data_IF_632479362648
#
_entry.id   IF_632479362648
#
_cell.length_a   1.000
_cell.length_b   1.000
_cell.length_c   1.000
_cell.angle_alpha   90.00
_cell.angle_beta   90.00
_cell.angle_gamma   90.00
#
_symmetry.space_group_name_H-M   'P 1'
#
loop_
_entity.id
_entity.type
_entity.pdbx_description
1 polymer ?
#
# COMPACT_ATOMS: atom_id res chain seq x y z
N UNK A 1 12.40 25.56 -21.94
CA UNK A 1 12.39 24.46 -23.48
C UNK A 1 11.28 23.44 -22.58
N UNK A 2 10.24 23.86 -22.68
CA UNK A 2 8.92 22.95 -22.14
C UNK A 2 8.99 21.79 -22.82
N UNK A 3 9.30 22.06 -24.22
CA UNK A 3 9.22 21.01 -24.82
C UNK A 3 9.77 19.23 -24.39
N UNK A 4 10.73 19.56 -23.76
CA UNK A 4 11.68 18.56 -23.34
C UNK A 4 11.00 17.90 -22.36
N UNK A 5 9.91 18.12 -21.37
CA UNK A 5 9.33 18.00 -20.03
C UNK A 5 7.92 16.96 -20.86
N UNK A 6 7.46 17.00 -22.18
CA UNK A 6 6.66 16.89 -22.83
C UNK A 6 7.30 15.69 -23.73
N UNK A 7 8.37 15.77 -24.41
CA UNK A 7 8.98 14.33 -25.02
C UNK A 7 9.33 13.07 -24.05
N UNK A 8 9.29 11.83 -24.70
CA UNK A 8 9.82 10.80 -24.12
C UNK A 8 11.14 11.20 -24.51
N UNK A 9 12.01 10.37 -23.09
CA UNK A 9 13.62 10.49 -23.09
C UNK A 9 13.83 9.06 -23.06
N UNK A 10 15.42 8.95 -23.36
CA UNK A 10 16.15 7.51 -22.58
C UNK A 10 16.12 7.64 -21.81
N UNK A 11 15.87 6.98 -20.58
CA UNK A 11 15.89 6.76 -19.31
C UNK A 11 16.50 5.56 -18.21
N UNK A 12 17.36 5.48 -17.82
CA UNK A 12 17.94 4.75 -17.08
C UNK A 12 17.82 4.90 -15.35
N UNK A 13 16.81 3.91 -14.90
CA UNK A 13 16.64 4.52 -12.65
C UNK A 13 17.35 3.50 -12.47
N UNK A 14 17.80 3.48 -11.87
CA UNK A 14 18.72 2.38 -10.69
C UNK A 14 18.05 2.31 -9.16
N UNK A 15 17.44 1.91 -8.50
CA UNK A 15 17.07 1.17 -7.40
C UNK A 15 17.75 0.61 -6.91
N UNK A 16 19.41 0.85 -5.85
CA UNK A 16 20.12 -0.09 -5.67
C UNK A 16 19.61 -0.75 -4.48
N UNK A 17 18.67 -0.53 -3.78
CA UNK A 17 17.77 -2.04 -2.67
C UNK A 17 16.58 -0.75 -2.44
N UNK A 18 15.56 -1.60 -2.76
CA UNK A 18 14.22 -1.67 -2.71
C UNK A 18 13.55 -2.71 -2.07
N UNK A 19 13.43 -2.56 -0.91
CA UNK A 19 12.07 -3.53 -0.22
C UNK A 19 11.21 -4.31 -0.98
N UNK A 20 11.10 -5.47 -1.58
CA UNK A 20 10.39 -5.81 -2.39
C UNK A 20 9.42 -7.46 -1.47
N UNK A 21 8.19 -6.86 -1.16
CA UNK A 21 7.71 -8.13 -0.35
C UNK A 21 6.86 -8.97 -1.64
N UNK A 22 7.55 -9.89 -2.03
CA UNK A 22 6.87 -10.68 -3.63
C UNK A 22 8.45 -10.67 -4.18
N UNK A 23 9.32 -10.57 -3.83
CA UNK A 23 10.54 -10.53 -4.40
C UNK A 23 10.63 -10.05 -6.21
N UNK A 24 11.82 -10.70 -6.62
CA UNK A 24 11.89 -10.44 -8.03
C UNK A 24 10.69 -10.44 -9.29
N UNK A 25 10.33 -11.61 -9.16
CA UNK A 25 8.74 -11.52 -9.67
C UNK A 25 8.33 -10.62 -9.77
N UNK A 26 7.39 -10.24 -8.60
CA UNK A 26 6.43 -9.15 -8.42
C UNK A 26 6.93 -7.94 -9.05
N UNK A 27 8.27 -7.39 -8.91
CA UNK A 27 9.08 -6.16 -9.36
C UNK A 27 8.63 -6.43 -10.92
N UNK A 28 8.98 -7.75 -11.92
CA UNK A 28 8.90 -7.76 -13.11
C UNK A 28 7.11 -7.73 -13.54
N UNK A 29 6.34 -8.56 -12.54
CA UNK A 29 5.24 -8.14 -13.05
C UNK A 29 4.03 -6.94 -12.89
N UNK A 30 4.66 -6.18 -11.71
CA UNK A 30 4.33 -4.51 -11.27
C UNK A 30 4.90 -3.37 -12.85
N UNK A 31 6.06 -3.59 -13.44
CA UNK A 31 6.61 -2.77 -14.44
C UNK A 31 7.06 -3.08 -15.65
N UNK A 32 6.79 -4.69 -16.25
CA UNK A 32 7.07 -5.06 -17.45
C UNK A 32 5.60 -4.62 -17.94
N UNK A 33 4.56 -4.34 -18.00
CA UNK A 33 3.03 -4.23 -18.50
C UNK A 33 3.47 -2.70 -18.72
N UNK A 34 4.40 -1.69 -17.96
CA UNK A 34 4.23 -0.33 -18.13
C UNK A 34 5.10 0.56 -19.21
N UNK A 35 5.80 0.04 -20.19
CA UNK A 35 6.26 0.62 -21.49
C UNK A 35 8.03 0.72 -20.69
N UNK A 36 8.71 0.15 -20.04
CA UNK A 36 9.69 -0.16 -19.66
C UNK A 36 10.25 -1.27 -20.90
N UNK A 37 11.10 -1.16 -22.07
CA UNK A 37 11.84 -1.56 -22.11
C UNK A 37 12.69 -2.75 -21.24
N UNK A 38 13.15 -2.59 -20.68
CA UNK A 38 14.07 -3.30 -19.92
C UNK A 38 13.83 -3.37 -18.18
N UNK A 39 13.52 -4.14 -17.32
CA UNK A 39 13.00 -4.35 -16.53
C UNK A 39 14.29 -5.52 -15.70
N UNK A 40 15.20 -5.20 -14.98
CA UNK A 40 16.20 -5.67 -14.30
C UNK A 40 15.81 -5.65 -13.05
N UNK A 41 15.33 -7.02 -12.30
CA UNK A 41 15.39 -7.18 -10.56
C UNK A 41 16.35 -8.31 -10.17
N UNK A 42 17.59 -8.09 -9.49
CA UNK A 42 18.09 -9.16 -8.76
C UNK A 42 18.02 -9.17 -7.21
N UNK A 43 18.02 -10.09 -6.94
CA UNK A 43 17.92 -10.42 -5.27
C UNK A 43 19.23 -10.06 -4.61
N UNK A 44 19.05 -9.16 -3.57
CA UNK A 44 20.42 -8.98 -2.80
C UNK A 44 20.74 -9.70 -1.52
N UNK A 45 21.75 -10.55 -1.72
CA UNK A 45 21.92 -11.37 -0.79
C UNK A 45 21.77 -10.89 0.66
N UNK A 46 21.50 -12.14 1.64
CA UNK A 46 21.28 -11.19 2.73
C UNK A 46 22.59 -10.62 3.45
N UNK A 47 23.72 -12.07 3.16
CA UNK A 47 25.10 -11.66 3.37
C UNK A 47 25.95 -12.58 2.37
N UNK A 48 27.16 -11.53 1.55
CA UNK A 48 27.81 -12.35 0.58
C UNK A 48 28.63 -13.54 1.90
N UNK A 49 29.02 -13.01 2.50
CA UNK A 49 30.57 -14.21 3.25
C UNK A 49 29.60 -15.23 3.74
N UNK A 50 28.06 -15.30 3.79
CA UNK A 50 27.14 -16.30 4.26
C UNK A 50 26.13 -16.74 3.54
N UNK A 51 26.06 -17.29 1.96
CA UNK A 51 25.30 -17.46 0.94
C UNK A 51 24.05 -18.63 1.83
N UNK A 52 24.65 -19.29 2.60
CA UNK A 52 23.59 -19.83 3.05
C UNK A 52 22.68 -19.32 3.50
N UNK A 53 22.17 -18.37 3.98
CA UNK A 53 21.22 -17.38 5.05
C UNK A 53 20.35 -16.82 3.93
N UNK A 54 20.59 -17.19 2.47
CA UNK A 54 19.81 -16.92 1.39
C UNK A 54 19.97 -15.37 1.01
N UNK A 55 18.27 -14.61 0.14
CA UNK A 55 18.33 -13.65 -0.58
C UNK A 55 18.09 -12.82 1.31
N UNK A 56 17.75 -11.32 0.85
CA UNK A 56 17.29 -10.42 1.94
C UNK A 56 16.13 -10.41 1.57
N UNK A 57 14.99 -9.69 2.09
CA UNK A 57 13.75 -8.76 0.98
C UNK A 57 14.31 -8.03 0.31
N UNK A 58 15.11 -6.94 -0.17
CA UNK A 58 15.62 -6.22 -0.83
C UNK A 58 16.19 -6.68 -2.01
N UNK A 59 15.62 -6.05 -3.52
CA UNK A 59 16.09 -5.94 -4.89
C UNK A 59 16.96 -5.03 -5.46
N UNK A 60 17.77 -5.27 -6.17
CA UNK A 60 18.54 -4.11 -6.87
C UNK A 60 17.32 -4.18 -8.10
N UNK A 61 16.75 -2.60 -8.28
CA UNK A 61 16.09 -2.68 -9.80
C UNK A 61 16.60 -1.86 -10.55
N UNK A 62 16.77 -1.77 -11.66
CA UNK A 62 17.14 -1.07 -12.60
C UNK A 62 16.16 -1.25 -13.91
N UNK A 63 15.53 0.15 -14.60
CA UNK A 63 14.83 0.45 -14.96
C UNK A 63 15.06 0.80 -16.84
N UNK A 64 15.06 0.07 -17.44
CA UNK A 64 15.47 1.28 -18.93
C UNK A 64 14.40 1.39 -19.86
N UNK A 65 14.27 2.41 -20.64
CA UNK A 65 13.73 2.65 -21.70
C UNK A 65 13.04 4.26 -22.17
N UNK A 66 12.18 4.23 -23.29
CA UNK A 66 12.25 5.85 -23.93
C UNK A 66 10.59 5.83 -23.22
N UNK A 67 10.41 7.21 -22.28
CA UNK A 67 9.53 7.44 -21.35
C UNK A 67 9.35 8.71 -21.56
N UNK A 68 8.53 9.62 -20.96
CA UNK A 68 8.68 10.80 -20.55
C UNK A 68 8.85 10.39 -18.78
N UNK A 69 9.98 11.38 -18.71
CA UNK A 69 10.00 11.57 -16.89
C UNK A 69 9.07 11.21 -16.37
N UNK A 70 8.19 12.56 -16.31
CA UNK A 70 6.83 12.47 -15.81
C UNK A 70 5.89 11.04 -15.49
N UNK A 71 5.92 10.36 -16.19
CA UNK A 71 5.27 8.74 -16.47
C UNK A 71 6.00 7.94 -15.89
N UNK A 72 7.36 8.05 -16.15
CA UNK A 72 8.25 7.03 -15.22
C UNK A 72 8.44 7.41 -13.06
N UNK A 73 7.78 8.83 -13.04
CA UNK A 73 8.04 9.07 -11.92
C UNK A 73 6.65 8.92 -10.96
N UNK A 74 5.73 9.34 -11.72
CA UNK A 74 4.24 8.91 -11.21
C UNK A 74 3.98 6.94 -11.04
N UNK A 75 4.39 6.47 -11.88
CA UNK A 75 4.58 4.88 -11.75
C UNK A 75 5.66 4.48 -10.74
N UNK A 76 6.89 4.99 -10.39
CA UNK A 76 7.63 4.91 -9.13
C UNK A 76 6.86 5.66 -7.67
N UNK A 77 6.25 6.53 -7.99
CA UNK A 77 5.83 7.13 -6.53
C UNK A 77 4.70 6.19 -6.07
N UNK A 78 3.73 5.20 -7.20
CA UNK A 78 2.62 4.49 -6.90
C UNK A 78 3.31 3.26 -6.00
N UNK A 79 4.21 2.41 -7.35
CA UNK A 79 5.08 1.00 -7.16
C UNK A 79 5.48 0.97 -5.93
N UNK A 80 6.75 2.13 -5.66
CA UNK A 80 7.55 1.48 -4.21
C UNK A 80 6.91 1.29 -3.55
N UNK A 81 6.03 2.27 -2.89
CA UNK A 81 4.88 1.78 -1.72
C UNK A 81 4.24 0.08 -1.86
N UNK A 82 3.89 0.14 -2.94
CA UNK A 82 2.64 -1.47 -3.42
C UNK A 82 4.29 -2.31 -3.29
N UNK A 83 5.52 -2.18 -3.47
CA UNK A 83 6.60 -3.23 -3.08
C UNK A 83 6.89 -3.45 -1.76
N UNK A 84 7.28 -2.21 -0.90
CA UNK A 84 7.42 -2.09 0.05
C UNK A 84 6.27 -3.15 1.06
N UNK A 85 5.12 -2.61 1.10
CA UNK A 85 4.08 -3.09 1.50
C UNK A 85 4.19 -2.50 2.88
N UNK A 86 4.50 -1.40 3.26
CA UNK A 86 4.77 -1.20 4.80
C UNK A 86 4.76 0.08 4.97
N UNK A 87 3.54 0.84 4.81
CA UNK A 87 2.91 1.98 5.24
C UNK A 87 2.29 2.33 6.49
N UNK A 88 3.50 2.72 7.14
CA UNK A 88 4.06 3.27 9.27
C UNK A 88 2.66 4.02 9.29
N UNK A 89 2.01 5.33 7.99
CA UNK A 89 1.28 6.30 8.33
C UNK A 89 -0.06 5.67 7.86
N UNK A 90 -1.03 6.50 8.77
CA UNK A 90 -2.62 6.23 8.26
C UNK A 90 -2.91 6.95 7.37
N UNK A 91 -3.47 5.40 6.59
CA UNK A 91 -3.68 6.07 4.91
C UNK A 91 -5.20 6.45 5.51
N UNK A 92 -5.61 7.96 4.91
CA UNK A 92 -6.67 8.35 4.84
C UNK A 92 -7.47 8.90 3.35
N UNK A 93 -8.54 9.27 3.09
CA UNK A 93 -9.47 9.03 1.95
C UNK A 93 -8.69 9.77 0.78
N UNK A 94 -8.08 10.85 0.85
CA UNK A 94 -7.18 11.53 0.07
C UNK A 94 -6.39 10.72 -0.33
N UNK A 95 -5.65 9.45 -0.32
CA UNK A 95 -4.68 8.79 -0.47
C UNK A 95 -5.29 8.18 -2.15
N UNK A 96 -6.79 8.02 -2.13
CA UNK A 96 -7.50 7.51 -3.12
C UNK A 96 -7.39 8.67 -4.14
N UNK A 97 -7.55 9.69 -3.97
CA UNK A 97 -7.51 10.61 -4.96
C UNK A 97 -6.06 11.15 -5.64
N UNK A 98 -4.68 10.71 -4.74
CA UNK A 98 -3.65 10.58 -4.92
C UNK A 98 -2.98 9.14 -5.95
N UNK A 99 -3.83 8.69 -4.94
CA UNK A 99 -3.70 7.07 -6.46
C UNK A 99 -4.35 7.27 -7.89
N UNK A 100 -5.71 7.73 -7.73
CA UNK A 100 -6.19 8.29 -8.83
C UNK A 100 -5.28 9.29 -9.92
N UNK A 101 -5.03 9.88 -9.24
CA UNK A 101 -3.94 11.25 -10.07
C UNK A 101 -2.86 10.47 -10.01
N UNK A 102 -2.00 9.67 -9.94
CA UNK A 102 -0.65 9.51 -10.47
C UNK A 102 -0.96 7.94 -11.06
N UNK A 103 -1.96 7.63 -11.11
CA UNK A 103 -2.26 6.54 -11.88
C UNK A 103 -3.09 6.54 -13.32
N UNK A 104 -3.19 8.13 -13.60
CA UNK A 104 -3.83 8.55 -14.66
C UNK A 104 -3.00 7.98 -15.99
N UNK A 105 -3.49 7.17 -16.99
CA UNK A 105 -3.41 6.79 -18.36
C UNK A 105 -2.95 5.50 -17.93
N UNK A 106 -2.51 4.98 -16.87
CA UNK A 106 -1.88 3.63 -17.03
C UNK A 106 -2.50 2.42 -16.05
N UNK A 107 -3.00 3.13 -14.73
CA UNK A 107 -3.14 1.99 -13.62
C UNK A 107 -4.55 1.43 -13.96
N UNK A 108 -5.64 2.00 -14.37
CA UNK A 108 -6.88 1.78 -15.37
C UNK A 108 -6.65 -0.07 -16.04
N UNK A 109 -5.76 0.26 -16.70
CA UNK A 109 -5.65 -1.15 -17.67
C UNK A 109 -4.22 -1.72 -17.03
N UNK A 110 -3.67 -1.52 -15.99
CA UNK A 110 -2.97 -2.65 -15.36
C UNK A 110 -3.26 -3.86 -15.19
N UNK A 111 -2.81 -4.89 -15.34
CA UNK A 111 -3.15 -6.30 -15.38
C UNK A 111 -2.98 -6.38 -13.70
N UNK A 112 -2.01 -6.10 -12.71
CA UNK A 112 -2.15 -6.09 -11.25
C UNK A 112 -2.79 -5.24 -10.81
N UNK A 113 -3.63 -3.90 -11.43
CA UNK A 113 -4.57 -3.37 -10.49
C UNK A 113 -5.08 -3.60 -9.76
N UNK A 114 -5.82 -4.80 -9.35
CA UNK A 114 -6.10 -4.58 -7.40
C UNK A 114 -5.25 -4.91 -7.15
N UNK A 115 -4.02 -5.56 -7.18
CA UNK A 115 -2.98 -5.30 -5.96
C UNK A 115 -2.25 -4.57 -5.72
N UNK A 116 -2.22 -3.51 -6.91
CA UNK A 116 -1.46 -2.15 -6.97
C UNK A 116 -2.30 -1.38 -5.51
N UNK A 117 -3.97 -1.30 -5.97
CA UNK A 117 -5.19 -0.77 -5.60
C UNK A 117 -5.01 -0.98 -3.94
N UNK A 118 -5.10 -2.22 -3.59
CA UNK A 118 -5.21 -2.87 -2.16
C UNK A 118 -3.47 -2.84 -1.24
N UNK A 119 -3.11 -3.01 -2.16
CA UNK A 119 -1.56 -2.63 -0.94
C UNK A 119 -1.06 -1.37 -1.12
N UNK A 120 -1.17 -0.41 -2.13
CA UNK A 120 -1.12 1.03 -1.29
C UNK A 120 -1.59 1.52 -0.95
N UNK A 121 -3.58 1.37 -0.89
CA UNK A 121 -4.26 1.94 0.19
C UNK A 121 -4.19 0.91 1.49
N UNK A 122 -3.09 0.25 2.36
CA UNK A 122 -2.63 -0.58 3.44
C UNK A 122 -3.76 -1.32 3.10
N UNK A 123 -3.89 -2.15 2.19
CA UNK A 123 -5.59 -3.36 2.13
C UNK A 123 -6.25 -2.35 2.87
N UNK A 124 -6.79 -1.57 3.10
CA UNK A 124 -8.13 -0.68 3.61
C UNK A 124 -9.31 -0.86 2.57
N UNK A 125 -9.59 -2.20 2.83
CA UNK A 125 -10.98 -2.41 1.85
C UNK A 125 -11.82 -1.63 1.71
N UNK A 126 -12.62 -0.65 2.39
CA UNK A 126 -13.22 0.87 1.81
C UNK A 126 -12.65 1.26 0.67
N UNK A 127 -11.77 1.72 1.25
CA UNK A 127 -10.37 2.69 0.05
C UNK A 127 -10.14 2.03 -0.99
N UNK A 128 -9.80 0.65 -0.95
CA UNK A 128 -9.69 -0.49 -2.46
C UNK A 128 -10.81 -0.16 -2.95
N UNK A 129 -11.68 -0.80 -2.58
CA UNK A 129 -12.97 -0.42 -3.50
C UNK A 129 -13.21 0.66 -3.81
N UNK A 130 -13.34 1.85 -3.44
CA UNK A 130 -13.34 3.60 -4.08
C UNK A 130 -12.50 3.30 -4.88
N UNK A 131 -11.31 3.31 -4.85
CA UNK A 131 -10.31 3.27 -6.01
C UNK A 131 -10.49 2.26 -7.15
N UNK A 132 -11.02 1.14 -7.19
CA UNK A 132 -11.51 -0.38 -7.90
C UNK A 132 -12.48 0.49 -8.96
N UNK A 133 -13.86 1.14 -8.42
CA UNK A 133 -14.86 1.29 -8.79
C UNK A 133 -14.77 2.73 -9.83
N UNK A 134 -13.76 3.39 -9.22
CA UNK A 134 -13.39 5.09 -10.15
C UNK A 134 -12.13 4.02 -11.11
N UNK A 135 -11.06 3.44 -11.32
CA UNK A 135 -10.25 2.95 -11.86
C UNK A 135 -11.42 2.65 -13.01
N UNK A 136 -12.72 1.44 -12.93
CA UNK A 136 -13.74 0.72 -13.54
C UNK A 136 -13.65 1.99 -14.76
N UNK A 137 -14.38 3.13 -14.12
CA UNK A 137 -15.14 3.96 -14.25
C UNK A 137 -14.54 4.53 -15.99
N UNK A 138 -13.25 4.47 -15.40
CA UNK A 138 -12.01 5.39 -16.06
C UNK A 138 -12.05 4.49 -17.34
N UNK A 139 -11.58 2.62 -17.36
CA UNK A 139 -11.79 1.88 -18.27
C UNK A 139 -12.71 1.93 -18.91
N UNK A 140 -14.10 1.91 -18.65
CA UNK A 140 -15.27 2.02 -19.54
C UNK A 140 -15.19 3.00 -20.33
N UNK A 141 -15.30 3.89 -19.78
CA UNK A 141 -15.19 5.84 -20.37
C UNK A 141 -13.83 5.46 -21.91
N UNK A 142 -12.92 4.88 -21.68
CA UNK A 142 -11.99 5.16 -22.51
C UNK A 142 -12.10 3.83 -23.65
N UNK A 143 -12.75 3.10 -23.17
CA UNK A 143 -13.55 1.75 -23.99
C UNK A 143 -14.87 1.55 -24.73
N UNK A 144 -15.45 2.95 -24.54
CA UNK A 144 -16.54 3.24 -25.51
C UNK A 144 -16.90 4.63 -26.76
N UNK A 145 -17.14 4.03 -27.69
CA UNK A 145 -17.09 4.83 -28.34
C UNK A 145 -18.68 4.39 -29.09
N UNK A 146 -19.47 4.00 -27.60
CA UNK A 146 -20.68 3.88 -28.18
C UNK A 146 -21.60 3.49 -26.68
N UNK A 147 -23.36 4.03 -26.50
CA UNK A 147 -24.27 4.51 -25.62
C UNK A 147 -24.79 3.42 -25.21
N UNK A 148 -24.44 3.49 -23.34
CA UNK A 148 -25.83 2.86 -23.05
C UNK A 148 -25.92 3.39 -21.45
N UNK A 149 -27.28 4.06 -20.91
CA UNK A 149 -27.98 3.95 -20.71
C UNK A 149 -28.04 2.65 -19.49
N UNK A 150 -27.31 2.19 -18.48
CA UNK A 150 -27.85 1.66 -17.76
C UNK A 150 -26.69 1.19 -16.37
N UNK A 151 -26.49 2.57 -15.59
CA UNK A 151 -25.94 1.60 -14.27
C UNK A 151 -26.31 1.97 -13.00
N UNK A 152 -27.45 1.12 -12.70
CA UNK A 152 -28.48 1.28 -11.54
C UNK A 152 -27.81 0.59 -10.46
N UNK A 153 -26.77 1.24 -9.49
CA UNK A 153 -26.18 1.20 -8.67
C UNK A 153 -26.78 1.26 -7.41
N UNK A 154 -28.29 0.85 -6.61
CA UNK A 154 -28.64 1.10 -5.72
C UNK A 154 -27.18 0.48 -4.30
N UNK A 155 -27.29 2.32 -3.90
CA UNK A 155 -26.22 1.85 -2.81
C UNK A 155 -26.85 1.43 -1.39
N UNK A 156 -26.94 0.88 -1.00
CA UNK A 156 -27.83 0.13 -0.32
C UNK A 156 -26.72 0.87 1.23
N UNK A 157 -27.09 2.19 1.62
CA UNK A 157 -26.30 2.08 2.82
C UNK A 157 -26.60 1.77 4.24
N UNK A 158 -27.11 0.57 3.81
CA UNK A 158 -27.10 -0.78 5.29
C UNK A 158 -26.81 -2.11 5.34
N UNK A 159 -25.64 -1.85 5.42
CA UNK A 159 -24.90 -3.18 6.39
C UNK A 159 -23.76 -2.94 6.23
N UNK A 160 -22.82 -2.97 7.24
CA UNK A 160 -21.47 -3.56 7.96
C UNK A 160 -21.21 -3.30 9.47
N UNK A 161 -22.63 -4.12 10.59
CA UNK A 161 -22.11 -4.57 11.38
C UNK A 161 -21.30 -6.22 11.47
N UNK A 162 -20.32 -5.98 10.88
CA UNK A 162 -19.57 -7.13 11.36
C UNK A 162 -18.59 -6.78 12.29
N UNK A 163 -18.96 -7.47 13.56
CA UNK A 163 -18.23 -7.56 14.97
C UNK A 163 -16.93 -7.89 14.34
N UNK A 164 -15.90 -6.54 14.50
CA UNK A 164 -14.37 -6.56 14.41
C UNK A 164 -13.74 -7.49 15.27
N UNK A 165 -13.01 -8.46 15.00
CA UNK A 165 -12.26 -9.64 16.31
C UNK A 165 -11.19 -8.26 17.25
N UNK A 166 -12.02 -8.42 18.60
CA UNK A 166 -11.15 -7.12 19.39
C UNK A 166 -9.42 -7.71 19.37
N UNK A 167 -8.75 -6.34 19.35
CA UNK A 167 -7.58 -5.98 18.48
C UNK A 167 -7.00 -7.19 19.86
N UNK A 168 -5.80 -7.50 19.24
CA UNK A 168 -4.84 -8.43 21.27
C UNK A 168 -4.43 -7.35 21.64
N UNK A 169 -4.13 -6.29 21.35
CA UNK A 169 -3.95 -4.62 21.74
C UNK A 169 -4.79 -4.63 23.39
N UNK A 170 -6.36 -5.08 22.65
CA UNK A 170 -7.42 -4.58 23.72
C UNK A 170 -7.47 -5.61 24.76
N UNK A 171 -6.99 -7.06 24.27
CA UNK A 171 -7.73 -7.91 24.97
C UNK A 171 -6.50 -8.24 25.90
N UNK A 172 -4.59 -7.81 25.53
CA UNK A 172 -3.89 -7.48 26.29
C UNK A 172 -3.93 -6.49 27.74
N UNK A 173 -5.30 -5.36 27.12
CA UNK A 173 -5.03 -4.55 28.11
C UNK A 173 -5.81 -4.96 29.10
N UNK A 174 -7.16 -5.64 28.92
CA UNK A 174 -7.88 -6.55 29.68
C UNK A 174 -7.55 -7.50 30.69
N UNK A 175 -6.54 -8.65 30.24
CA UNK A 175 -5.82 -9.25 31.02
C UNK A 175 -4.88 -8.65 31.96
N UNK A 176 -4.19 -7.63 31.71
CA UNK A 176 -3.57 -6.55 32.53
C UNK A 176 -4.55 -6.12 33.54
N UNK A 177 -5.45 -5.80 33.51
CA UNK A 177 -6.08 -5.51 34.46
C UNK A 177 -7.13 -6.20 35.12
N UNK A 178 -7.32 -7.13 34.69
CA UNK A 178 -7.85 -8.51 35.33
C UNK A 178 -6.84 -8.83 36.60
N UNK A 179 -5.51 -9.25 36.33
CA UNK A 179 -4.20 -9.33 36.93
C UNK A 179 -4.58 -8.45 38.21
N UNK A 180 -4.20 -7.33 37.66
CA UNK A 180 -4.09 -6.06 38.79
C UNK A 180 -4.77 -6.57 39.88
N UNK A 181 -6.46 -6.34 39.18
CA UNK A 181 -7.09 -6.60 40.54
C UNK A 181 -7.25 -7.84 41.47
N UNK A 182 -7.02 -8.50 40.31
CA UNK A 182 -6.42 -9.93 41.31
C UNK A 182 -5.70 -9.91 42.02
N UNK A 183 -4.57 -9.72 42.17
CA UNK A 183 -3.40 -9.18 42.88
C UNK A 183 -3.56 -8.07 44.12
N UNK A 184 -4.89 -7.25 43.73
CA UNK A 184 -4.77 -6.13 44.80
C UNK A 184 -4.15 -4.81 44.54
N UNK A 185 -3.62 -4.75 43.23
CA UNK A 185 -2.83 -3.87 43.34
C UNK A 185 -3.46 -2.33 43.64
N UNK A 186 -2.44 -1.72 44.51
CA UNK A 186 -3.32 0.01 44.65
C UNK A 186 -2.77 1.17 43.91
N UNK A 187 -1.25 0.54 43.67
CA UNK A 187 -0.25 1.67 42.81
C UNK A 187 0.25 0.77 41.64
N UNK A 188 0.49 1.59 40.80
CA UNK A 188 1.12 1.06 39.56
C UNK A 188 1.89 1.51 38.83
N UNK A 189 3.12 0.85 38.17
CA UNK A 189 4.33 1.88 37.58
C UNK A 189 4.08 1.09 36.26
N UNK A 190 3.62 1.82 35.24
CA UNK A 190 3.70 1.98 33.69
C UNK A 190 4.98 2.04 32.97
N UNK A 191 5.96 1.15 32.50
CA UNK A 191 7.16 1.52 32.19
C UNK A 191 6.54 1.40 30.12
N UNK A 192 7.47 2.12 29.76
CA UNK A 192 6.95 2.44 28.46
C UNK A 192 5.63 2.43 27.85
N UNK A 193 4.87 3.34 28.61
CA UNK A 193 3.08 3.62 28.55
C UNK A 193 3.08 4.30 27.22
N UNK A 194 3.65 4.63 26.06
CA UNK A 194 3.56 4.89 24.68
C UNK A 194 2.93 6.00 25.30
N UNK A 195 1.46 6.02 24.25
CA UNK A 195 0.31 7.58 24.56
C UNK A 195 -0.46 6.88 25.64
N UNK A 196 0.03 6.39 26.53
CA UNK A 196 -1.17 6.19 28.16
C UNK A 196 -2.28 5.73 27.74
N UNK A 197 -2.59 4.46 27.12
CA UNK A 197 -3.69 3.96 26.57
C UNK A 197 -4.30 2.93 28.44
N UNK A 198 -3.26 1.95 28.83
CA UNK A 198 -3.36 1.69 29.92
C UNK A 198 -3.25 2.17 30.91
N UNK A 199 -3.02 4.12 31.13
CA UNK A 199 -3.39 4.30 31.66
C UNK A 199 -4.51 5.15 32.18
N UNK A 200 -4.90 5.64 30.77
CA UNK A 200 -6.31 6.02 30.60
C UNK A 200 -7.77 4.72 31.46
N UNK A 201 -7.27 3.24 31.17
CA UNK A 201 -8.06 2.08 31.56
C UNK A 201 -8.39 2.30 33.10
N UNK A 202 -6.97 2.71 33.54
CA UNK A 202 -6.85 2.42 35.07
C UNK A 202 -7.21 3.53 35.95
N UNK A 203 -7.38 4.56 35.31
CA UNK A 203 -7.69 5.85 35.77
C UNK A 203 -9.47 6.17 35.65
N UNK A 204 -10.04 5.19 34.70
CA UNK A 204 -11.50 4.73 35.12
C UNK A 204 -12.12 3.56 35.85
N UNK A 205 -10.97 3.37 36.70
CA UNK A 205 -10.99 1.81 37.74
C UNK A 205 -11.09 2.63 38.38
N UNK A 206 -12.08 3.42 39.38
CA UNK A 206 -11.71 4.17 40.76
C UNK A 206 -11.93 3.38 41.47
N UNK A 207 -10.95 2.74 42.55
CA UNK A 207 -11.02 1.94 43.53
C UNK A 207 -10.43 3.53 44.80
#
# INVERSE_FOLDING_TARGET
MPERAESPLPLRIEVPALPARGGVELVHKLFAPLGWERVEATAVPLDEQFPAWGDSRYVRLVLEGELRLADALRQLYVLLPVLDDAKHYWVAPDEVDKLLRAGEGWLADHPERPLITRRYLSHRWGLTRQADQALELVRLAESDDLDVDSVDNAVDESTDTEEKPVPLAEHRRTAILDALRAAGASRVLDLGCGQGQLVQALLKDVR
#
